data_IF_977675921913
#
_entry.id   IF_977675921913
#
_cell.length_a   1.000
_cell.length_b   1.000
_cell.length_c   1.000
_cell.angle_alpha   90.00
_cell.angle_beta   90.00
_cell.angle_gamma   90.00
#
_symmetry.space_group_name_H-M   'P 1'
#
loop_
_entity.id
_entity.type
_entity.pdbx_description
1 polymer ?
#
# COMPACT_ATOMS: atom_id res chain seq x y z
N UNK A 1 14.27 -1.21 15.56
CA UNK A 1 15.01 0.57 14.50
C UNK A 1 13.57 0.54 13.77
N UNK A 2 13.71 1.92 13.71
CA UNK A 2 12.94 2.62 12.79
C UNK A 2 13.07 2.44 11.29
N UNK A 3 12.47 2.42 10.21
CA UNK A 3 13.25 2.39 9.08
C UNK A 3 12.39 3.34 7.52
N UNK A 4 13.06 4.00 7.52
CA UNK A 4 12.17 5.40 7.03
C UNK A 4 11.02 4.54 5.26
N UNK A 5 11.70 3.27 4.70
CA UNK A 5 11.17 2.84 3.61
C UNK A 5 9.96 2.02 4.10
N UNK A 6 9.60 2.08 5.66
CA UNK A 6 8.62 1.38 6.37
C UNK A 6 7.53 2.44 6.70
N UNK A 7 7.98 3.91 6.79
CA UNK A 7 7.32 5.42 7.02
C UNK A 7 7.77 5.31 8.61
N UNK A 8 8.82 5.32 8.58
CA UNK A 8 9.53 5.27 10.60
C UNK A 8 8.49 4.19 11.26
N UNK A 9 8.09 2.91 10.82
CA UNK A 9 8.00 1.92 11.72
C UNK A 9 8.82 1.07 11.45
N UNK A 10 8.90 -0.10 12.52
CA UNK A 10 9.32 -1.33 12.62
C UNK A 10 8.65 -2.20 10.83
N UNK A 11 9.69 -3.08 10.47
CA UNK A 11 9.11 -3.89 9.43
C UNK A 11 8.47 -5.23 10.49
N UNK A 12 7.16 -5.55 9.29
CA UNK A 12 6.07 -6.53 9.85
C UNK A 12 7.26 -7.49 9.78
N UNK A 13 6.71 -8.68 10.60
CA UNK A 13 7.37 -9.84 11.33
C UNK A 13 7.71 -11.25 10.32
N UNK A 14 6.45 -11.20 9.62
CA UNK A 14 6.63 -11.99 8.41
C UNK A 14 7.48 -11.96 7.28
N UNK A 15 7.83 -10.20 7.08
CA UNK A 15 9.32 -10.04 6.26
C UNK A 15 10.39 -10.11 6.97
N UNK A 16 11.05 -9.97 8.05
CA UNK A 16 11.62 -10.38 9.02
C UNK A 16 12.31 -11.48 8.67
N UNK A 17 11.34 -12.60 8.86
CA UNK A 17 11.06 -14.10 8.65
C UNK A 17 12.01 -14.44 7.43
N UNK A 18 11.72 -13.99 6.58
CA UNK A 18 11.71 -14.15 4.98
C UNK A 18 13.11 -13.66 4.93
N UNK A 19 13.73 -12.71 5.33
CA UNK A 19 14.90 -12.11 4.45
C UNK A 19 15.95 -13.60 4.77
N UNK A 20 16.33 -14.19 5.71
CA UNK A 20 17.47 -15.27 5.20
C UNK A 20 17.19 -15.82 3.46
N UNK A 21 15.94 -15.83 3.77
CA UNK A 21 15.16 -17.31 3.03
C UNK A 21 15.80 -16.30 1.07
N UNK A 22 16.04 -14.75 1.32
CA UNK A 22 15.98 -13.98 0.03
C UNK A 22 17.85 -13.98 0.15
N UNK A 23 18.73 -13.76 1.21
CA UNK A 23 19.87 -14.20 1.52
C UNK A 23 20.54 -15.28 0.90
N UNK A 24 20.10 -16.42 1.33
CA UNK A 24 20.05 -17.48 0.69
C UNK A 24 19.92 -18.33 -0.35
N UNK A 25 18.95 -17.85 -1.13
CA UNK A 25 18.72 -18.00 -2.55
C UNK A 25 19.64 -17.59 -3.02
N UNK A 26 20.01 -16.26 -3.22
CA UNK A 26 21.00 -15.95 -4.02
C UNK A 26 22.98 -16.29 -3.61
N UNK A 27 22.66 -17.06 -2.88
CA UNK A 27 24.15 -17.39 -2.25
C UNK A 27 24.61 -19.38 -2.57
N UNK A 28 23.41 -19.88 -2.47
CA UNK A 28 23.45 -21.07 -3.12
C UNK A 28 22.54 -21.75 -4.08
N UNK A 29 21.59 -20.55 -4.83
CA UNK A 29 20.78 -21.35 -5.69
C UNK A 29 21.20 -20.30 -7.30
N UNK A 30 21.91 -19.44 -6.77
CA UNK A 30 22.56 -18.44 -8.38
C UNK A 30 21.25 -17.61 -8.44
N UNK A 31 20.76 -17.36 -8.39
CA UNK A 31 19.25 -16.39 -8.60
C UNK A 31 19.89 -14.97 -8.85
N UNK A 32 19.97 -15.06 -10.03
CA UNK A 32 20.59 -13.32 -10.45
C UNK A 32 19.38 -12.26 -9.55
N UNK A 33 19.61 -11.88 -8.50
CA UNK A 33 18.67 -10.52 -8.45
C UNK A 33 18.72 -9.59 -8.80
N UNK A 34 19.32 -9.13 -10.00
CA UNK A 34 18.82 -8.18 -10.81
C UNK A 34 17.82 -8.49 -11.46
N UNK A 35 17.68 -9.79 -12.00
CA UNK A 35 16.73 -9.94 -13.00
C UNK A 35 15.26 -10.50 -12.17
N UNK A 36 15.53 -10.79 -11.30
CA UNK A 36 14.62 -10.71 -10.32
C UNK A 36 13.66 -9.58 -9.76
N UNK A 37 14.85 -8.87 -9.14
CA UNK A 37 14.35 -7.15 -9.30
C UNK A 37 13.63 -6.61 -9.88
N UNK A 38 13.73 -6.71 -11.48
CA UNK A 38 13.75 -5.60 -12.36
C UNK A 38 12.25 -6.43 -13.24
N UNK A 39 12.27 -7.76 -12.96
CA UNK A 39 10.84 -8.50 -13.58
C UNK A 39 9.73 -7.96 -12.19
N UNK A 40 10.36 -7.93 -11.18
CA UNK A 40 9.11 -7.88 -10.21
C UNK A 40 8.68 -6.11 -10.25
N UNK A 41 9.79 -5.32 -10.78
CA UNK A 41 9.55 -3.83 -11.12
C UNK A 41 8.53 -4.02 -12.54
N UNK A 42 8.82 -4.73 -13.41
CA UNK A 42 8.16 -4.38 -14.46
C UNK A 42 6.46 -5.26 -14.41
N UNK A 43 6.69 -6.32 -13.12
CA UNK A 43 5.31 -6.70 -13.34
C UNK A 43 4.07 -5.50 -12.64
N UNK A 44 5.02 -4.86 -11.75
CA UNK A 44 4.03 -4.05 -10.94
C UNK A 44 3.98 -2.68 -11.91
N UNK A 45 4.80 -2.17 -12.35
CA UNK A 45 4.61 -0.73 -13.45
C UNK A 45 3.75 -1.01 -14.55
N UNK A 46 3.55 -2.22 -15.18
CA UNK A 46 2.80 -2.90 -16.08
C UNK A 46 1.55 -3.59 -16.18
N UNK A 47 1.42 -3.53 -14.48
CA UNK A 47 0.42 -4.71 -14.09
C UNK A 47 0.02 -6.12 -15.16
N UNK A 48 1.55 -6.80 -15.18
CA UNK A 48 1.87 -7.69 -15.71
C UNK A 48 1.75 -9.23 -14.63
N UNK A 49 1.43 -10.23 -15.21
CA UNK A 49 1.69 -11.36 -14.32
C UNK A 49 3.00 -11.81 -13.87
N UNK A 50 2.71 -11.38 -12.22
CA UNK A 50 4.00 -12.34 -12.16
C UNK A 50 4.77 -13.90 -12.07
N UNK A 51 3.58 -14.64 -12.76
CA UNK A 51 3.79 -15.65 -13.09
C UNK A 51 5.52 -16.49 -13.54
N UNK A 52 5.73 -15.59 -14.43
CA UNK A 52 6.87 -15.62 -15.22
C UNK A 52 7.73 -15.67 -14.22
N UNK A 53 7.98 -14.93 -13.24
CA UNK A 53 9.55 -14.23 -12.44
C UNK A 53 8.86 -15.36 -11.64
N UNK A 54 7.89 -16.00 -10.77
CA UNK A 54 7.68 -16.85 -10.23
C UNK A 54 7.98 -18.50 -10.36
N UNK A 55 7.70 -19.04 -12.07
CA UNK A 55 8.04 -20.13 -12.30
C UNK A 55 9.69 -20.38 -12.57
N UNK A 56 10.10 -18.90 -12.85
CA UNK A 56 11.56 -19.08 -12.53
C UNK A 56 12.54 -19.02 -11.72
N UNK A 57 11.83 -18.47 -10.20
CA UNK A 57 12.38 -18.46 -9.01
C UNK A 57 11.67 -19.82 -8.29
N UNK A 58 10.63 -20.56 -8.45
CA UNK A 58 10.18 -21.70 -8.02
C UNK A 58 11.16 -23.10 -8.32
N UNK A 59 11.52 -22.76 -10.04
CA UNK A 59 12.69 -23.99 -10.47
C UNK A 59 13.63 -23.86 -9.65
N UNK A 60 14.71 -22.50 -8.93
CA UNK A 60 15.66 -22.62 -8.24
C UNK A 60 15.62 -22.72 -7.00
N UNK A 61 14.24 -22.07 -6.00
CA UNK A 61 14.42 -21.99 -4.52
C UNK A 61 13.26 -23.42 -4.30
N UNK A 62 12.50 -23.83 -5.18
CA UNK A 62 11.00 -24.58 -4.77
C UNK A 62 9.73 -23.08 -4.29
N UNK A 63 8.44 -23.51 -3.95
CA UNK A 63 7.35 -22.61 -4.47
C UNK A 63 7.33 -21.60 -3.19
N UNK A 64 6.86 -22.43 -1.88
CA UNK A 64 7.14 -21.74 -1.14
C UNK A 64 8.33 -20.54 -0.97
N UNK A 65 9.56 -20.66 -0.95
CA UNK A 65 10.36 -19.95 -1.16
C UNK A 65 10.40 -19.17 -1.88
N UNK A 66 9.71 -19.13 -3.23
CA UNK A 66 9.90 -18.62 -4.32
C UNK A 66 8.85 -17.38 -4.21
N UNK A 67 7.80 -17.65 -3.56
CA UNK A 67 6.28 -16.68 -3.27
C UNK A 67 7.06 -16.02 -2.08
N UNK A 68 7.71 -16.12 -1.09
CA UNK A 68 8.33 -15.98 -0.17
C UNK A 68 9.00 -14.74 -0.72
N UNK A 69 10.02 -14.61 -1.34
CA UNK A 69 11.38 -13.99 -1.94
C UNK A 69 10.49 -12.84 -2.93
N UNK A 70 9.29 -13.52 -3.58
CA UNK A 70 8.59 -11.95 -4.72
C UNK A 70 7.83 -11.52 -4.14
N UNK A 71 6.84 -11.83 -2.67
CA UNK A 71 5.96 -10.71 -1.89
C UNK A 71 7.17 -10.28 -1.42
N UNK A 72 8.68 -10.59 -0.42
CA UNK A 72 9.62 -9.55 0.30
C UNK A 72 9.94 -8.76 -0.61
N UNK A 73 9.91 -9.02 -1.65
CA UNK A 73 11.07 -8.06 -2.78
C UNK A 73 9.91 -7.29 -3.24
N UNK A 74 8.37 -7.36 -3.57
CA UNK A 74 7.78 -6.35 -4.13
C UNK A 74 7.16 -5.24 -3.04
N UNK A 75 7.37 -5.94 -1.42
CA UNK A 75 6.67 -5.01 -0.31
C UNK A 75 7.90 -4.18 -0.13
N UNK A 76 9.06 -4.45 -0.32
CA UNK A 76 10.23 -3.51 -0.06
C UNK A 76 10.00 -2.12 -1.04
N UNK A 77 9.91 -2.91 -2.49
CA UNK A 77 10.22 -2.00 -3.70
C UNK A 77 9.24 -0.79 -3.39
N UNK A 78 8.02 -1.76 -3.36
CA UNK A 78 6.64 -0.82 -2.83
C UNK A 78 7.12 0.25 -1.90
N UNK A 79 7.17 -0.12 -0.95
CA UNK A 79 7.16 1.04 0.36
C UNK A 79 7.93 1.98 0.16
N UNK A 80 9.52 1.07 -0.33
CA UNK A 80 10.73 2.19 -0.68
C UNK A 80 9.76 3.47 -1.48
N UNK A 81 9.38 3.13 -2.76
CA UNK A 81 8.20 3.88 -3.39
C UNK A 81 7.71 5.08 -2.95
N UNK A 82 6.69 4.44 -2.34
CA UNK A 82 5.79 5.20 -1.54
C UNK A 82 6.19 6.58 -0.48
N UNK A 83 7.35 6.09 0.07
CA UNK A 83 7.82 6.72 0.66
C UNK A 83 8.72 7.56 0.66
N UNK A 84 9.48 7.76 -0.93
CA UNK A 84 10.60 8.50 -1.50
C UNK A 84 12.12 8.23 -1.20
N UNK A 85 12.57 7.18 -0.91
CA UNK A 85 13.41 6.85 -0.25
C UNK A 85 14.79 7.42 -1.33
N UNK A 86 15.64 7.92 -0.68
CA UNK A 86 16.70 7.81 -1.84
C UNK A 86 17.69 6.07 -1.98
N UNK A 87 18.28 6.06 -2.88
CA UNK A 87 19.08 4.90 -2.80
C UNK A 87 20.14 4.71 -2.07
N UNK A 88 21.34 5.72 -1.57
CA UNK A 88 22.13 5.22 -0.44
C UNK A 88 21.34 5.17 1.10
N UNK A 89 20.10 5.70 1.33
CA UNK A 89 19.01 5.42 2.73
C UNK A 89 18.77 3.86 2.67
N UNK A 90 18.06 3.39 1.17
CA UNK A 90 17.26 2.04 1.17
C UNK A 90 18.91 1.04 1.39
N UNK A 91 19.51 1.58 0.69
CA UNK A 91 21.44 0.51 0.47
C UNK A 91 21.29 0.44 2.09
N UNK A 92 21.19 1.51 3.25
CA UNK A 92 21.52 1.29 4.55
C UNK A 92 20.31 0.77 5.07
N UNK A 93 19.51 0.48 5.38
CA UNK A 93 18.29 0.17 5.33
C UNK A 93 17.88 -1.31 5.48
N UNK A 94 18.60 -1.82 3.72
CA UNK A 94 18.17 -3.24 3.36
C UNK A 94 19.31 -3.73 4.31
N UNK A 95 20.41 -3.21 4.56
CA UNK A 95 21.66 -4.11 5.34
C UNK A 95 21.08 -4.25 6.74
N UNK A 96 20.27 -3.43 6.98
CA UNK A 96 19.91 -3.53 8.34
C UNK A 96 19.05 -4.38 8.88
N UNK A 97 17.95 -4.87 7.52
CA UNK A 97 17.34 -5.94 7.78
C UNK A 97 17.92 -7.42 7.54
N UNK A 98 19.15 -7.11 7.07
CA UNK A 98 19.76 -8.49 7.35
C UNK A 98 20.66 -9.19 5.49
N UNK A 99 20.41 -8.39 4.61
CA UNK A 99 20.83 -8.41 3.51
C UNK A 99 22.18 -8.38 2.80
N UNK A 100 23.12 -9.36 2.33
CA UNK A 100 24.30 -9.03 2.39
C UNK A 100 24.61 -7.50 1.15
N UNK A 101 25.85 -7.07 1.75
CA UNK A 101 25.92 -6.12 1.05
C UNK A 101 25.98 -5.88 -0.14
N UNK A 102 26.51 -6.52 -1.04
CA UNK A 102 26.11 -6.89 -3.06
C UNK A 102 24.66 -6.62 -3.15
N UNK A 103 24.12 -7.72 -2.73
CA UNK A 103 22.26 -7.92 -2.60
C UNK A 103 21.48 -6.10 -2.42
N UNK A 104 21.63 -5.89 -0.57
CA UNK A 104 21.43 -4.80 -1.07
C UNK A 104 21.43 -3.41 -1.88
N UNK A 105 22.98 -3.17 -2.45
CA UNK A 105 22.90 -2.57 -3.48
C UNK A 105 22.40 -2.99 -4.40
N UNK A 106 22.34 -3.97 -5.49
CA UNK A 106 21.50 -3.95 -6.02
C UNK A 106 20.36 -4.03 -6.20
N UNK A 107 19.65 -4.14 -5.09
CA UNK A 107 18.20 -3.16 -5.17
C UNK A 107 17.95 -2.23 -5.07
N UNK A 108 18.88 -1.71 -4.19
CA UNK A 108 18.78 0.04 -4.31
C UNK A 108 19.01 0.68 -5.89
N UNK A 109 20.03 -0.30 -6.22
CA UNK A 109 20.30 0.97 -7.80
C UNK A 109 19.28 0.30 -8.98
N UNK A 110 18.85 -1.21 -8.78
CA UNK A 110 17.59 -1.22 -9.74
C UNK A 110 16.12 -0.52 -9.03
N UNK A 111 16.51 -0.04 -7.53
CA UNK A 111 15.30 0.85 -7.07
C UNK A 111 15.10 2.17 -8.00
N UNK A 112 16.27 2.72 -8.05
CA UNK A 112 16.95 4.11 -8.02
C UNK A 112 16.25 4.59 -9.43
N UNK A 113 16.78 3.52 -10.52
CA UNK A 113 16.86 3.44 -12.10
C UNK A 113 15.44 3.74 -12.47
N UNK A 114 14.28 3.00 -11.51
CA UNK A 114 13.01 2.86 -12.27
C UNK A 114 12.37 3.45 -10.85
N UNK A 115 12.78 4.22 -10.23
CA UNK A 115 12.06 5.05 -8.56
C UNK A 115 10.87 5.94 -9.71
N UNK A 116 11.15 6.13 -10.45
CA UNK A 116 9.52 7.38 -11.17
C UNK A 116 8.80 7.10 -11.62
N UNK A 117 9.21 6.05 -12.20
CA UNK A 117 8.14 4.88 -12.63
C UNK A 117 6.91 4.35 -11.90
N UNK A 118 8.04 4.14 -11.24
CA UNK A 118 7.42 3.04 -10.13
C UNK A 118 6.10 4.58 -9.01
N UNK A 119 6.91 5.64 -8.94
CA UNK A 119 6.08 6.31 -7.86
C UNK A 119 5.11 7.30 -8.96
N UNK A 120 5.34 7.16 -10.11
CA UNK A 120 4.10 7.29 -11.04
C UNK A 120 2.89 6.34 -11.13
N UNK A 121 3.66 5.40 -11.46
CA UNK A 121 2.73 4.15 -11.06
C UNK A 121 1.43 3.73 -10.14
N UNK A 122 2.60 4.07 -8.68
CA UNK A 122 1.63 4.11 -7.32
C UNK A 122 0.56 5.26 -7.19
N UNK A 123 0.93 6.63 -8.14
CA UNK A 123 0.27 7.71 -8.08
C UNK A 123 -1.07 7.79 -8.99
N UNK A 124 -1.20 6.76 -9.72
CA UNK A 124 -2.42 6.42 -10.19
C UNK A 124 -3.19 5.29 -9.85
N UNK A 125 -2.80 4.65 -8.99
CA UNK A 125 -2.92 3.60 -8.38
C UNK A 125 -3.88 3.87 -7.35
N UNK A 126 -3.14 5.04 -6.40
CA UNK A 126 -4.02 5.82 -5.50
C UNK A 126 -4.78 6.62 -5.87
N UNK A 127 -4.58 7.17 -7.36
CA UNK A 127 -6.01 8.02 -7.71
C UNK A 127 -7.19 7.32 -8.42
N UNK A 128 -7.21 5.93 -8.35
CA UNK A 128 -7.92 5.12 -8.64
C UNK A 128 -8.79 5.26 -7.62
N UNK A 129 -7.80 4.44 -6.40
CA UNK A 129 -8.31 4.21 -4.86
C UNK A 129 -9.05 5.61 -4.04
N UNK A 130 -8.91 6.99 -4.61
CA UNK A 130 -8.79 8.34 -3.99
C UNK A 130 -10.19 8.79 -4.75
N UNK A 131 -10.61 8.18 -6.45
CA UNK A 131 -11.11 8.56 -7.15
C UNK A 131 -13.10 8.51 -6.33
N UNK A 132 -12.59 10.20 -5.55
CA UNK A 132 -14.21 10.21 -5.06
C UNK A 132 -15.24 9.06 -5.23
N UNK A 133 -15.21 8.56 -4.00
CA UNK A 133 -16.51 7.28 -4.21
C UNK A 133 -17.54 7.98 -4.38
N UNK A 134 -18.57 7.78 -5.34
CA UNK A 134 -19.68 8.52 -5.90
C UNK A 134 -20.73 8.48 -4.56
N UNK A 135 -20.93 9.69 -3.80
CA UNK A 135 -21.43 9.84 -2.52
C UNK A 135 -23.27 9.82 -3.28
N UNK A 136 -24.13 9.43 -2.99
CA UNK A 136 -25.17 10.02 -2.95
C UNK A 136 -25.70 9.87 -1.49
N UNK A 137 -27.36 10.95 -1.44
CA UNK A 137 -27.49 11.03 -0.53
C UNK A 137 -29.19 11.41 -0.81
N UNK A 138 -29.68 11.43 0.48
CA UNK A 138 -31.19 11.05 0.51
C UNK A 138 -31.95 11.80 1.55
N UNK A 139 -32.49 12.61 1.91
CA UNK A 139 -32.89 12.97 3.11
C UNK A 139 -34.57 12.89 3.37
N UNK A 140 -34.92 12.08 4.02
CA UNK A 140 -36.48 10.75 4.51
C UNK A 140 -36.79 12.00 6.21
N UNK A 141 -38.36 12.33 5.73
CA UNK A 141 -38.60 13.18 7.25
C UNK A 141 -39.65 11.52 7.43
N UNK A 142 -39.59 11.02 8.49
CA UNK A 142 -40.66 10.00 8.53
C UNK A 142 -41.80 10.92 9.36
N UNK A 143 -42.84 10.82 8.59
CA UNK A 143 -44.58 11.57 9.46
C UNK A 143 -45.06 10.65 10.26
N UNK A 144 -44.93 10.96 12.06
CA UNK A 144 -45.74 10.30 12.83
C UNK A 144 -47.09 9.58 12.05
N UNK A 145 -47.38 8.52 12.58
CA UNK A 145 -48.51 7.83 12.11
C UNK A 145 -49.08 6.96 13.74
N UNK A 146 -50.48 7.13 13.93
CA UNK A 146 -51.02 6.78 15.38
C UNK A 146 -50.88 5.31 15.97
N UNK A 147 -49.86 4.23 14.70
CA UNK A 147 -49.51 3.34 15.65
C UNK A 147 -48.09 3.37 16.07
N UNK A 148 -47.19 4.48 15.61
CA UNK A 148 -45.82 5.08 16.19
C UNK A 148 -45.54 6.21 16.75
N UNK A 149 -46.05 6.71 18.05
CA UNK A 149 -45.85 7.91 18.50
C UNK A 149 -44.32 8.89 18.85
N UNK A 150 -43.04 7.99 18.63
CA UNK A 150 -42.03 8.35 18.37
C UNK A 150 -41.24 8.36 16.93
N UNK A 151 -41.03 9.49 16.10
CA UNK A 151 -40.12 10.02 16.05
C UNK A 151 -40.49 11.10 14.16
N UNK A 152 -40.80 12.25 14.96
CA UNK A 152 -41.04 13.47 13.23
C UNK A 152 -38.96 13.73 13.95
N UNK A 153 -38.62 12.95 13.53
CA UNK A 153 -36.78 13.02 13.01
C UNK A 153 -36.60 12.81 11.63
N UNK A 154 -35.84 13.81 11.24
CA UNK A 154 -35.57 13.92 9.92
C UNK A 154 -33.93 12.98 10.14
N UNK A 155 -34.14 11.96 8.64
CA UNK A 155 -33.01 10.60 8.67
C UNK A 155 -32.59 11.09 7.03
N UNK A 156 -31.48 11.11 7.12
CA UNK A 156 -30.13 10.99 6.48
C UNK A 156 -30.11 9.84 6.07
N UNK A 157 -30.06 9.26 4.22
CA UNK A 157 -30.22 7.85 3.67
C UNK A 157 -28.40 8.49 2.86
N UNK A 158 -27.48 7.83 3.57
CA UNK A 158 -26.08 7.59 2.51
C UNK A 158 -25.77 6.66 1.80
N UNK A 159 -25.65 6.66 0.60
CA UNK A 159 -24.92 5.60 0.03
C UNK A 159 -23.49 6.00 -0.65
N UNK A 160 -22.35 5.39 -0.76
CA UNK A 160 -21.36 5.35 -0.77
C UNK A 160 -20.85 4.06 -2.26
N UNK A 161 -20.59 5.05 -3.40
CA UNK A 161 -20.15 4.03 -4.39
C UNK A 161 -21.43 2.69 -4.42
N UNK A 162 -20.81 1.66 -4.93
CA UNK A 162 -22.19 0.92 -5.10
C UNK A 162 -22.30 -0.08 -3.42
N UNK A 163 -21.80 0.37 -2.74
CA UNK A 163 -22.51 -0.07 -1.04
C UNK A 163 -23.67 0.26 -0.53
N UNK A 164 -24.21 -0.38 0.67
CA UNK A 164 -25.64 -0.82 0.46
C UNK A 164 -25.67 1.01 1.30
N UNK A 165 -27.36 1.10 1.37
CA UNK A 165 -27.59 2.77 1.54
C UNK A 165 -27.14 2.54 3.70
N UNK A 166 -27.29 3.27 4.13
CA UNK A 166 -26.41 3.89 5.20
C UNK A 166 -27.71 4.74 6.08
N UNK A 167 -28.58 4.62 6.72
CA UNK A 167 -29.51 5.48 7.68
C UNK A 167 -28.36 6.21 8.55
N UNK A 168 -28.18 7.43 8.81
CA UNK A 168 -27.85 8.16 9.79
C UNK A 168 -29.09 9.24 10.13
N UNK A 169 -28.52 9.14 11.82
CA UNK A 169 -29.69 10.51 12.27
C UNK A 169 -29.13 11.59 12.11
N UNK A 170 -29.70 12.90 12.19
CA UNK A 170 -29.36 14.25 12.30
C UNK A 170 -28.13 14.99 12.62
N UNK A 171 -28.14 14.43 14.11
CA UNK A 171 -26.59 14.36 15.54
C UNK A 171 -25.39 13.80 14.84
N UNK A 172 -25.66 12.33 14.31
CA UNK A 172 -24.18 11.96 13.66
C UNK A 172 -24.02 12.43 12.43
N UNK A 173 -25.08 12.76 11.37
CA UNK A 173 -24.16 13.58 10.60
C UNK A 173 -23.75 14.86 10.87
N UNK A 174 -24.22 15.66 11.66
CA UNK A 174 -23.49 16.74 12.19
C UNK A 174 -22.13 16.55 12.47
N UNK A 175 -22.05 15.55 13.58
CA UNK A 175 -20.29 14.51 13.82
C UNK A 175 -19.81 14.37 12.61
N UNK A 176 -19.91 13.46 11.97
CA UNK A 176 -19.49 13.06 10.62
C UNK A 176 -19.11 14.62 9.55
N UNK A 177 -19.55 15.42 9.84
CA UNK A 177 -19.08 16.75 9.04
C UNK A 177 -18.15 17.55 9.54
N UNK A 178 -18.60 17.80 11.19
CA UNK A 178 -16.58 18.10 11.40
C UNK A 178 -15.66 17.39 12.10
N UNK A 179 -15.75 16.00 11.80
CA UNK A 179 -14.73 14.91 11.87
C UNK A 179 -14.37 15.15 10.36
N UNK A 180 -14.98 15.11 9.33
CA UNK A 180 -14.30 15.56 7.95
C UNK A 180 -13.94 16.38 8.19
N UNK A 181 -14.14 17.69 8.57
CA UNK A 181 -13.91 18.90 8.13
C UNK A 181 -12.25 19.33 9.08
N UNK A 182 -12.43 18.95 9.90
CA UNK A 182 -11.07 18.29 10.53
C UNK A 182 -10.27 17.79 10.10
N UNK A 183 -10.09 16.47 9.40
CA UNK A 183 -9.32 15.55 8.41
C UNK A 183 -8.57 16.61 7.34
N UNK A 184 -9.62 17.13 6.84
CA UNK A 184 -9.44 17.80 5.40
C UNK A 184 -8.40 18.92 6.31
N UNK A 185 -8.52 19.67 7.18
CA UNK A 185 -7.88 20.61 7.59
C UNK A 185 -6.25 19.97 8.27
N UNK A 186 -6.24 19.01 8.60
CA UNK A 186 -4.99 18.21 8.81
C UNK A 186 -3.93 17.73 7.57
N UNK A 187 -5.19 17.17 6.58
CA UNK A 187 -4.55 16.84 5.26
C UNK A 187 -3.64 18.29 4.39
N UNK A 188 -4.33 19.17 4.57
CA UNK A 188 -4.06 20.18 3.94
C UNK A 188 -2.84 20.97 4.86
N UNK A 189 -2.62 20.76 5.98
CA UNK A 189 -1.33 21.42 6.67
C UNK A 189 -0.19 20.55 6.18
N UNK A 190 -0.45 18.78 6.48
CA UNK A 190 0.23 18.07 5.45
C UNK A 190 0.88 18.73 4.50
N UNK A 191 0.40 19.02 3.37
CA UNK A 191 0.57 19.52 1.82
C UNK A 191 1.02 20.91 2.09
N UNK A 192 1.36 21.52 2.87
CA UNK A 192 1.96 22.52 3.03
C UNK A 192 3.22 22.54 3.51
N UNK A 193 3.72 21.18 4.00
CA UNK A 193 4.94 21.09 4.38
C UNK A 193 6.03 20.41 4.06
N UNK A 194 5.52 20.00 2.86
CA UNK A 194 6.30 19.23 1.41
C UNK A 194 6.87 20.40 1.21
#
# INVERSE_FOLDING_TARGET
>A
MKFRFCGDVEPPTWLLAEIPCIAQSVSQHGVDLTVVTEAVILAITKAASYNEVLDHLVVAVGDVDAQAILVSMKWILVHAAKYDIREADLLTEVQQLGLPSEMARTIASIYHTHQQELRRHLRRADTLANAATPCKWQVSYNLASRSSPTLGAPSVELTLGNGPPMEIDARTFRVLYHELQAARALMQQSSHAL
#
